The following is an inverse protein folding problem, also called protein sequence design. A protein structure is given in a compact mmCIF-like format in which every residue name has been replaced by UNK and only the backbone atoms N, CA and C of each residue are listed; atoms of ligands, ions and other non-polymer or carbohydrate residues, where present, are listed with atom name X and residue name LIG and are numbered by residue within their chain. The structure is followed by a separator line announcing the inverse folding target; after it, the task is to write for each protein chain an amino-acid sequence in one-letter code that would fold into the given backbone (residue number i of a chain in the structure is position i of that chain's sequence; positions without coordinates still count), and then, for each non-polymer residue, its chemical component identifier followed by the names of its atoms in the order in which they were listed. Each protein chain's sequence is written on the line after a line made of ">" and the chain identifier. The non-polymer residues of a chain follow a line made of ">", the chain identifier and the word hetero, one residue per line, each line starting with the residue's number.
data_IF_270237958734
#
_entry.id   IF_270237958734
#
_cell.length_a   1.000
_cell.length_b   1.000
_cell.length_c   1.000
_cell.angle_alpha   90.00
_cell.angle_beta   90.00
_cell.angle_gamma   90.00
#
_symmetry.space_group_name_H-M   'P 1'
#
loop_
_entity.id
_entity.type
_entity.pdbx_description
1 polymer ?
#
# COMPACT_ATOMS: atom_id res chain seq x y z
N UNK A 1 -2.17 3.73 64.39
CA UNK A 1 -0.90 3.90 65.45
C UNK A 1 -0.23 2.76 65.04
N UNK A 2 0.48 2.46 63.84
CA UNK A 2 1.63 2.26 63.80
C UNK A 2 2.10 1.74 62.00
N UNK A 3 2.83 3.10 61.62
CA UNK A 3 4.19 2.90 60.30
C UNK A 3 3.90 1.87 59.12
N UNK A 4 3.65 2.47 58.08
CA UNK A 4 4.05 1.58 57.13
C UNK A 4 4.66 2.20 56.61
N UNK A 5 6.33 2.48 56.49
CA UNK A 5 7.04 2.74 55.96
C UNK A 5 7.62 1.31 55.47
N UNK A 6 7.80 1.09 54.12
CA UNK A 6 8.70 -0.04 53.55
C UNK A 6 8.16 -0.50 52.21
N UNK A 7 8.14 0.24 50.87
CA UNK A 7 8.66 -0.35 49.89
C UNK A 7 8.53 0.40 48.76
N UNK A 8 9.49 1.36 48.98
CA UNK A 8 10.03 2.39 47.63
C UNK A 8 10.98 2.00 47.05
N UNK A 9 11.51 0.83 47.08
CA UNK A 9 12.58 0.51 46.26
C UNK A 9 12.52 -1.13 45.80
N UNK A 10 12.00 -1.02 44.78
CA UNK A 10 11.64 -2.15 43.66
C UNK A 10 11.39 -1.50 42.49
N UNK A 11 10.96 -0.34 42.01
CA UNK A 11 10.97 0.18 40.68
C UNK A 11 12.41 0.04 39.66
N UNK A 12 13.34 0.41 40.44
CA UNK A 12 14.59 0.93 39.99
C UNK A 12 15.51 -0.05 38.96
N UNK A 13 15.71 -1.05 38.57
CA UNK A 13 16.37 -2.43 38.54
C UNK A 13 15.73 -3.32 37.17
N UNK A 14 15.13 -2.86 36.46
CA UNK A 14 15.18 -3.63 35.30
C UNK A 14 14.71 -2.87 33.96
N UNK A 15 16.10 -1.86 33.98
CA UNK A 15 16.38 -0.86 32.31
C UNK A 15 18.06 -1.31 32.32
N UNK A 16 18.50 -2.94 32.03
CA UNK A 16 19.50 -3.08 31.52
C UNK A 16 18.98 -3.33 29.82
N UNK A 17 20.42 -2.62 29.40
CA UNK A 17 20.02 -2.12 27.31
C UNK A 17 20.11 -3.83 27.03
N UNK A 18 19.61 -4.09 26.08
CA UNK A 18 19.00 -6.04 25.94
C UNK A 18 20.31 -6.01 24.61
N UNK A 19 21.89 -6.26 25.57
CA UNK A 19 22.81 -5.95 24.18
C UNK A 19 22.38 -7.66 23.52
N UNK A 20 22.03 -7.26 21.65
CA UNK A 20 22.13 -8.53 21.13
C UNK A 20 23.48 -9.36 21.36
N UNK A 21 23.35 -10.23 21.69
CA UNK A 21 24.61 -11.45 21.97
C UNK A 21 24.26 -11.70 20.30
N UNK A 22 25.19 -12.16 19.39
CA UNK A 22 25.47 -12.38 18.24
C UNK A 22 25.34 -14.25 17.97
N UNK A 23 24.93 -14.74 18.99
CA UNK A 23 25.42 -15.85 19.09
C UNK A 23 24.33 -16.63 19.51
N UNK A 24 22.94 -16.97 18.62
CA UNK A 24 22.05 -17.88 18.99
C UNK A 24 21.53 -18.70 17.64
N UNK A 25 21.76 -20.26 18.17
CA UNK A 25 21.60 -21.63 17.38
C UNK A 25 20.44 -21.36 16.63
N UNK A 26 20.16 -21.10 15.22
CA UNK A 26 19.47 -21.24 14.49
C UNK A 26 19.56 -22.25 13.68
N UNK A 27 18.80 -23.36 13.57
CA UNK A 27 19.05 -24.47 13.11
C UNK A 27 20.09 -24.47 11.67
N UNK A 28 20.88 -25.41 11.49
CA UNK A 28 22.23 -25.33 10.69
C UNK A 28 21.64 -25.33 9.39
N UNK A 29 20.83 -24.06 8.74
CA UNK A 29 20.58 -23.56 7.09
C UNK A 29 21.70 -22.83 6.69
N UNK A 30 22.13 -23.55 5.76
CA UNK A 30 23.20 -22.66 5.21
C UNK A 30 22.87 -20.95 4.97
N UNK A 31 23.41 -19.91 5.39
CA UNK A 31 22.74 -18.48 5.16
C UNK A 31 23.42 -18.35 3.67
N UNK A 32 21.98 -18.27 3.08
CA UNK A 32 21.92 -17.82 1.82
C UNK A 32 22.50 -16.43 1.31
N UNK A 33 23.81 -16.54 1.13
CA UNK A 33 24.40 -15.21 0.31
C UNK A 33 23.58 -14.18 -0.29
N UNK A 34 23.03 -13.04 -0.14
CA UNK A 34 22.21 -11.99 -0.58
C UNK A 34 22.75 -12.19 -2.36
N UNK A 35 24.20 -12.13 -2.59
CA UNK A 35 24.44 -12.16 -4.10
C UNK A 35 24.06 -13.78 -4.91
N UNK A 36 23.58 -14.51 -4.32
CA UNK A 36 23.24 -16.18 -4.89
C UNK A 36 22.05 -15.41 -5.51
N UNK A 37 21.30 -14.34 -5.92
CA UNK A 37 20.17 -14.39 -6.37
C UNK A 37 20.58 -13.21 -7.73
N UNK A 38 19.99 -13.12 -8.78
CA UNK A 38 20.20 -12.05 -9.58
C UNK A 38 19.19 -11.00 -9.58
N UNK A 39 20.61 -10.15 -9.25
CA UNK A 39 19.94 -8.34 -9.25
C UNK A 39 19.65 -8.06 -10.33
N UNK A 40 17.91 -7.12 -10.89
CA UNK A 40 18.28 -6.72 -11.84
C UNK A 40 19.03 -5.46 -12.42
N UNK A 41 19.40 -5.60 -13.75
CA UNK A 41 20.43 -4.67 -14.45
C UNK A 41 20.25 -3.18 -13.74
N UNK A 42 19.31 -2.21 -13.79
CA UNK A 42 18.83 -0.99 -13.18
C UNK A 42 18.72 -1.03 -11.98
N UNK A 43 19.31 -2.07 -10.84
CA UNK A 43 19.16 -2.17 -9.24
C UNK A 43 20.23 -3.34 -9.16
N UNK A 44 21.55 -3.12 -9.26
CA UNK A 44 22.66 -4.02 -9.04
C UNK A 44 22.50 -4.34 -7.54
N UNK A 45 22.56 -3.48 -6.49
CA UNK A 45 22.67 -3.66 -5.04
C UNK A 45 20.72 -3.86 -4.20
N UNK A 46 20.18 -4.19 -5.42
CA UNK A 46 18.48 -4.39 -4.65
C UNK A 46 18.63 -5.24 -4.23
N UNK A 47 19.55 -6.51 -3.98
CA UNK A 47 19.45 -7.36 -3.08
C UNK A 47 20.40 -7.13 -1.86
N UNK A 48 21.04 -6.09 -1.35
CA UNK A 48 21.72 -6.25 -0.70
C UNK A 48 21.27 -6.71 1.16
N UNK A 49 20.68 -5.98 1.11
CA UNK A 49 19.80 -5.81 2.64
C UNK A 49 18.75 -6.81 2.52
N UNK A 50 18.30 -7.43 1.26
CA UNK A 50 16.84 -8.65 1.46
C UNK A 50 17.23 -9.99 2.03
N UNK A 51 16.79 -10.39 3.06
CA UNK A 51 17.05 -11.82 3.51
C UNK A 51 16.33 -12.72 2.67
N UNK A 52 16.97 -14.19 2.83
CA UNK A 52 16.04 -15.18 1.67
C UNK A 52 15.86 -16.45 2.28
N UNK A 53 15.38 -17.18 3.43
CA UNK A 53 15.54 -18.46 3.33
C UNK A 53 15.53 -19.57 3.34
N UNK A 54 15.46 -19.55 2.06
CA UNK A 54 15.52 -20.53 0.63
C UNK A 54 16.82 -20.13 -0.56
N UNK A 55 16.95 -21.29 -1.03
CA UNK A 55 17.94 -21.23 -2.18
C UNK A 55 17.65 -20.68 -3.54
N UNK A 56 18.61 -20.18 -4.60
CA UNK A 56 17.88 -20.15 -5.79
C UNK A 56 17.78 -21.09 -6.35
N UNK A 57 18.08 -22.33 -6.27
CA UNK A 57 17.72 -23.74 -6.81
C UNK A 57 16.64 -23.34 -6.24
N UNK A 58 15.88 -23.60 -4.98
CA UNK A 58 14.70 -23.76 -4.61
C UNK A 58 13.72 -23.19 -5.67
N UNK A 59 14.09 -22.08 -6.06
CA UNK A 59 13.02 -20.37 -7.11
C UNK A 59 13.21 -21.47 -8.25
N UNK A 60 14.33 -22.34 -8.82
CA UNK A 60 13.66 -22.52 -10.30
C UNK A 60 13.28 -24.01 -10.10
N UNK A 61 13.48 -24.48 -8.68
CA UNK A 61 12.65 -25.70 -8.73
C UNK A 61 11.18 -25.58 -8.63
N UNK A 62 10.97 -24.29 -8.40
CA UNK A 62 9.28 -23.92 -8.31
C UNK A 62 8.62 -23.07 -9.17
N UNK A 63 10.07 -22.27 -10.41
CA UNK A 63 9.07 -21.41 -11.09
C UNK A 63 8.47 -22.10 -12.34
N UNK A 64 8.91 -23.53 -12.59
CA UNK A 64 7.68 -24.24 -13.66
C UNK A 64 8.77 -23.96 -14.83
N UNK A 65 8.82 -24.68 -16.35
CA UNK A 65 9.07 -24.48 -17.55
C UNK A 65 8.84 -23.26 -18.25
N UNK A 66 7.94 -22.28 -18.10
CA UNK A 66 8.05 -21.39 -18.85
C UNK A 66 7.92 -19.88 -18.52
N UNK A 67 8.71 -19.05 -18.48
CA UNK A 67 8.20 -18.14 -17.95
C UNK A 67 7.36 -17.07 -18.71
N UNK A 68 6.56 -16.76 -17.94
CA UNK A 68 5.57 -15.67 -18.41
C UNK A 68 6.09 -14.09 -17.61
N UNK A 69 5.94 -13.37 -18.80
CA UNK A 69 6.18 -11.82 -18.36
C UNK A 69 4.91 -10.87 -18.12
N UNK A 70 5.67 -10.26 -16.48
CA UNK A 70 4.61 -9.25 -16.17
C UNK A 70 4.69 -8.02 -16.03
N UNK A 71 5.30 -7.97 -17.26
CA UNK A 71 5.47 -6.17 -17.92
C UNK A 71 4.88 -5.26 -17.16
N UNK A 72 3.69 -4.72 -16.50
CA UNK A 72 3.08 -3.95 -15.56
C UNK A 72 3.69 -3.64 -14.25
N UNK A 73 3.75 -5.01 -13.42
CA UNK A 73 4.74 -5.41 -12.31
C UNK A 73 5.95 -4.93 -12.51
N UNK A 74 6.88 -5.62 -13.71
CA UNK A 74 8.11 -5.40 -13.80
C UNK A 74 8.44 -3.61 -13.60
N UNK A 75 7.41 -2.87 -14.46
CA UNK A 75 8.17 -1.58 -14.93
C UNK A 75 7.37 -0.80 -13.35
N UNK A 76 6.41 -1.15 -13.25
CA UNK A 76 5.98 -0.55 -11.72
C UNK A 76 6.76 -0.87 -10.56
N UNK A 77 7.50 -2.29 -10.43
CA UNK A 77 8.38 -1.98 -9.30
C UNK A 77 10.05 -1.13 -9.30
N UNK A 78 10.33 -1.67 -10.86
CA UNK A 78 10.85 -0.72 -11.44
C UNK A 78 11.42 1.02 -10.82
N UNK A 79 10.16 1.36 -11.38
CA UNK A 79 9.58 3.17 -11.33
C UNK A 79 9.93 3.05 -9.71
N UNK A 80 8.62 2.34 -8.70
CA UNK A 80 8.65 2.28 -7.73
C UNK A 80 10.02 2.62 -6.74
N UNK A 81 11.39 2.03 -6.87
CA UNK A 81 12.40 2.08 -6.79
C UNK A 81 12.95 3.07 -6.76
N UNK A 82 12.73 3.40 -7.96
CA UNK A 82 13.86 4.80 -8.43
C UNK A 82 13.06 6.13 -7.58
N UNK A 83 11.72 5.73 -8.03
CA UNK A 83 11.04 6.77 -7.22
C UNK A 83 11.62 7.36 -5.33
N UNK A 84 11.38 6.14 -4.76
CA UNK A 84 11.78 5.81 -3.05
C UNK A 84 13.43 6.35 -2.50
N UNK A 85 14.14 6.34 -4.19
CA UNK A 85 15.65 6.72 -4.07
C UNK A 85 16.20 7.94 -4.69
N UNK A 86 14.88 8.49 -5.51
CA UNK A 86 15.16 10.23 -6.41
C UNK A 86 14.33 10.70 -5.51
N UNK A 87 13.14 10.71 -4.91
CA UNK A 87 12.36 11.71 -4.65
C UNK A 87 12.32 11.91 -2.98
N UNK A 88 12.05 12.78 -2.58
CA UNK A 88 12.22 13.24 -0.84
C UNK A 88 11.15 12.08 0.04
N UNK A 89 10.14 12.12 -0.94
CA UNK A 89 9.18 10.79 -0.88
C UNK A 89 8.12 10.45 -1.68
N UNK A 90 7.39 9.57 -1.85
CA UNK A 90 6.29 8.92 -2.97
C UNK A 90 4.93 9.43 -1.55
N UNK A 91 4.79 10.64 -1.91
CA UNK A 91 2.84 10.55 -1.93
C UNK A 91 1.84 9.80 -2.35
N UNK A 92 1.32 9.58 -2.31
CA UNK A 92 0.04 8.81 -2.60
C UNK A 92 -1.11 9.06 -1.69
N UNK A 93 -2.36 8.84 -2.49
CA UNK A 93 -3.85 8.91 -1.94
C UNK A 93 -4.39 7.68 -2.02
N UNK A 94 -5.43 6.70 -1.39
CA UNK A 94 -6.26 5.65 -1.44
C UNK A 94 -6.94 5.78 -2.85
N UNK A 95 -7.06 4.87 -3.42
CA UNK A 95 -8.06 4.80 -4.68
C UNK A 95 -8.27 3.10 -4.67
N UNK A 96 -9.50 3.22 -5.53
CA UNK A 96 -10.29 2.13 -5.77
C UNK A 96 -11.18 1.79 -7.49
N UNK A 97 -11.06 3.15 -8.04
CA UNK A 97 -11.51 2.76 -8.77
C UNK A 97 -10.74 3.32 -10.27
N UNK A 98 -10.94 2.66 -11.22
CA UNK A 98 -9.73 3.39 -12.58
C UNK A 98 -9.86 4.69 -12.88
N UNK A 99 -11.12 5.20 -12.38
CA UNK A 99 -11.17 6.90 -12.83
C UNK A 99 -10.66 7.91 -11.50
N UNK A 100 -10.40 7.50 -10.67
CA UNK A 100 -9.72 8.05 -9.20
C UNK A 100 -7.95 7.74 -9.57
N UNK A 101 -8.05 7.06 -10.35
CA UNK A 101 -6.49 6.74 -10.39
C UNK A 101 -5.71 7.37 -11.73
N UNK A 102 -6.90 7.21 -13.16
CA UNK A 102 -6.50 8.32 -14.08
C UNK A 102 -6.17 10.22 -13.39
N UNK A 103 -7.08 10.37 -12.42
CA UNK A 103 -7.22 11.67 -12.11
C UNK A 103 -6.58 12.11 -11.62
N UNK A 104 -6.04 11.06 -10.34
CA UNK A 104 -4.91 11.33 -9.56
C UNK A 104 -3.42 11.45 -10.52
N UNK A 105 -3.39 10.48 -11.54
CA UNK A 105 -2.13 10.85 -12.43
C UNK A 105 -1.73 11.85 -12.68
N UNK A 106 -3.16 12.32 -13.73
CA UNK A 106 -3.42 13.86 -14.42
C UNK A 106 -2.83 14.76 -12.98
N UNK A 107 -3.07 14.73 -12.34
CA UNK A 107 -3.12 15.77 -11.19
C UNK A 107 -1.54 15.59 -10.96
N UNK A 108 -0.56 14.27 -11.01
CA UNK A 108 0.91 14.71 -11.29
C UNK A 108 1.15 13.76 -9.68
N UNK A 109 0.18 12.76 -9.24
CA UNK A 109 0.74 12.16 -8.26
C UNK A 109 1.41 11.04 -9.40
N UNK A 110 2.88 10.08 -8.66
CA UNK A 110 3.81 9.62 -9.03
C UNK A 110 3.29 8.13 -8.78
N UNK A 111 2.08 8.04 -7.77
CA UNK A 111 2.11 6.31 -7.05
C UNK A 111 0.63 6.31 -7.17
N UNK A 112 0.01 4.94 -6.76
CA UNK A 112 -0.94 4.92 -6.45
C UNK A 112 -1.18 3.60 -5.39
N UNK A 113 -2.17 3.89 -3.96
CA UNK A 113 -2.18 3.40 -3.58
C UNK A 113 -3.41 2.67 -3.45
N UNK A 114 -3.47 1.26 -2.92
CA UNK A 114 -5.02 0.18 -3.33
C UNK A 114 -4.95 0.38 -2.17
N UNK A 115 -6.18 0.56 -1.44
CA UNK A 115 -6.39 0.20 0.51
C UNK A 115 -7.32 -1.01 0.12
N UNK A 116 -7.21 -2.07 1.15
CA UNK A 116 -8.31 -2.89 1.61
C UNK A 116 -9.32 -2.59 2.21
N UNK A 117 -9.32 -1.28 3.32
CA UNK A 117 -10.47 -1.02 3.87
C UNK A 117 -11.21 -0.61 2.58
N UNK A 118 -10.60 0.25 1.53
CA UNK A 118 -11.55 0.93 0.61
C UNK A 118 -12.46 -0.24 -0.46
N UNK A 119 -11.28 -1.38 -0.70
CA UNK A 119 -11.83 -2.58 -1.13
C UNK A 119 -12.89 -3.65 -0.16
N UNK A 120 -13.05 -3.63 0.77
CA UNK A 120 -13.70 -4.19 1.51
C UNK A 120 -15.36 -3.41 1.48
N UNK A 121 -15.38 -1.80 1.88
CA UNK A 121 -15.94 -0.98 1.87
C UNK A 121 -17.01 -0.58 0.45
N UNK A 122 -16.05 -0.95 -0.83
CA UNK A 122 -17.38 -0.75 -1.98
C UNK A 122 -16.38 -0.75 -3.44
N UNK A 123 -15.55 -1.86 -3.03
CA UNK A 123 -14.78 -2.69 -4.30
C UNK A 123 -14.06 -4.03 -4.29
N UNK A 124 -14.91 -4.90 -3.36
CA UNK A 124 -14.67 -6.18 -3.44
C UNK A 124 -15.59 -6.81 -4.44
N UNK A 125 -15.30 -8.26 -4.94
CA UNK A 125 -15.76 -9.14 -6.11
C UNK A 125 -16.81 -9.92 -5.62
N UNK A 126 -17.31 -9.59 -4.03
CA UNK A 126 -18.49 -10.51 -3.42
C UNK A 126 -19.46 -9.52 -3.76
N UNK A 127 -19.54 -7.81 -3.98
CA UNK A 127 -20.68 -6.96 -4.06
C UNK A 127 -21.15 -6.25 -3.36
N UNK A 128 -20.96 -7.28 -1.77
CA UNK A 128 -21.34 -6.47 -0.44
C UNK A 128 -20.27 -5.39 0.27
N UNK A 129 -21.19 -4.70 1.46
CA UNK A 129 -20.39 -3.73 1.89
C UNK A 129 -19.71 -4.28 3.24
N UNK A 130 -18.77 -4.62 3.36
CA UNK A 130 -17.59 -5.11 4.92
C UNK A 130 -16.79 -4.10 5.60
N UNK A 131 -16.95 -4.14 6.98
CA UNK A 131 -15.69 -3.24 7.34
C UNK A 131 -14.24 -4.06 7.21
N UNK A 132 -12.94 -3.27 7.40
CA UNK A 132 -11.90 -4.16 7.13
C UNK A 132 -11.76 -5.19 8.28
N UNK A 133 -11.85 -6.13 7.80
CA UNK A 133 -12.13 -7.54 8.58
C UNK A 133 -11.53 -8.54 7.65
N UNK A 134 -10.97 -8.74 6.60
CA UNK A 134 -10.79 -9.40 5.71
C UNK A 134 -11.69 -10.68 5.28
N UNK A 135 -13.36 -10.04 5.37
CA UNK A 135 -14.42 -10.86 5.04
C UNK A 135 -14.84 -11.06 3.73
N UNK A 136 -13.75 -9.76 2.81
CA UNK A 136 -14.28 -10.20 1.70
C UNK A 136 -13.61 -10.95 0.71
N UNK A 137 -13.72 -11.66 -0.49
CA UNK A 137 -12.72 -13.00 -1.19
C UNK A 137 -11.35 -12.25 -1.68
N UNK A 138 -10.23 -12.91 -1.26
CA UNK A 138 -8.95 -12.56 -1.40
C UNK A 138 -8.76 -12.58 -3.36
N UNK A 139 -9.18 -12.62 -3.81
CA UNK A 139 -9.20 -12.27 -4.83
C UNK A 139 -9.78 -10.56 -5.54
N UNK A 140 -10.40 -9.95 -4.92
CA UNK A 140 -10.78 -8.89 -4.56
C UNK A 140 -9.59 -7.80 -5.05
N UNK A 141 -8.87 -7.50 -4.37
CA UNK A 141 -7.70 -6.74 -4.19
C UNK A 141 -7.09 -6.51 -5.66
N UNK A 142 -6.27 -7.87 -5.98
CA UNK A 142 -6.20 -8.27 -7.84
C UNK A 142 -7.33 -7.49 -8.70
N UNK A 143 -8.43 -8.10 -8.79
CA UNK A 143 -9.57 -7.52 -9.27
C UNK A 143 -9.49 -6.02 -9.55
N UNK A 144 -9.32 -5.24 -8.48
CA UNK A 144 -9.60 -4.03 -8.43
C UNK A 144 -7.56 -3.54 -9.06
N UNK A 145 -7.09 -3.85 -8.54
CA UNK A 145 -5.67 -3.75 -9.65
C UNK A 145 -5.80 -3.98 -11.49
N UNK A 146 -6.08 -4.59 -12.08
CA UNK A 146 -6.68 -5.56 -13.11
C UNK A 146 -7.55 -3.89 -13.47
N UNK A 147 -8.42 -3.55 -12.93
CA UNK A 147 -9.66 -2.52 -13.12
C UNK A 147 -8.63 -1.03 -13.25
N UNK A 148 -7.98 -0.78 -12.52
CA UNK A 148 -7.05 0.79 -12.24
C UNK A 148 -6.11 0.75 -13.54
N UNK A 149 -5.36 -0.54 -13.36
CA UNK A 149 -4.29 -0.57 -14.60
C UNK A 149 -5.10 -0.88 -16.36
N UNK A 150 -6.17 -1.03 -16.80
CA UNK A 150 -6.84 -1.23 -17.82
C UNK A 150 -7.27 0.25 -18.18
N UNK A 151 -7.71 1.00 -16.70
CA UNK A 151 -8.25 2.65 -17.37
C UNK A 151 -6.66 3.38 -17.34
N UNK A 152 -5.60 3.18 -16.68
CA UNK A 152 -4.49 3.91 -16.92
C UNK A 152 -4.22 3.32 -18.52
N UNK A 153 -4.17 2.27 -19.19
CA UNK A 153 -3.86 1.98 -20.36
C UNK A 153 -5.02 2.27 -21.29
N UNK A 154 -6.16 2.39 -20.89
CA UNK A 154 -6.68 3.22 -21.87
C UNK A 154 -6.86 4.41 -22.03
N UNK A 155 -6.08 5.42 -20.84
CA UNK A 155 -5.86 6.63 -21.03
C UNK A 155 -4.81 6.75 -21.74
N UNK A 156 -3.37 6.05 -22.04
CA UNK A 156 -2.69 5.79 -22.63
C UNK A 156 -2.74 5.72 -24.18
N UNK A 157 -3.24 4.63 -24.57
CA UNK A 157 -3.82 4.42 -25.79
C UNK A 157 -4.59 5.68 -26.10
N UNK A 158 -5.70 6.32 -25.42
CA UNK A 158 -6.51 8.03 -26.45
C UNK A 158 -5.18 8.85 -26.51
N UNK A 159 -4.22 8.53 -25.59
CA UNK A 159 -3.07 9.96 -25.46
C UNK A 159 -2.12 9.48 -26.69
N UNK A 160 -1.88 8.67 -26.68
CA UNK A 160 -0.57 7.81 -28.11
C UNK A 160 -1.14 8.26 -29.34
N UNK A 161 -2.95 7.85 -29.41
CA UNK A 161 -3.57 8.33 -30.56
C UNK A 161 -3.60 9.35 -31.12
N UNK A 162 -4.35 10.33 -30.14
CA UNK A 162 -4.14 11.83 -29.91
C UNK A 162 -2.84 12.83 -30.73
N UNK A 163 -1.80 11.94 -30.10
CA UNK A 163 -0.48 12.58 -30.93
C UNK A 163 -0.53 12.11 -31.78
N UNK A 164 -0.36 10.53 -32.41
CA UNK A 164 0.13 10.63 -33.38
C UNK A 164 -1.05 10.91 -34.70
N UNK A 165 -2.10 11.34 -34.38
CA UNK A 165 -2.97 12.37 -34.90
C UNK A 165 -2.78 13.80 -35.25
N UNK A 166 -1.85 14.43 -34.22
CA UNK A 166 -1.25 15.80 -34.17
C UNK A 166 -2.22 16.50 -33.46
N UNK A 167 -2.98 16.20 -32.79
CA UNK A 167 -4.21 16.43 -31.98
C UNK A 167 -3.70 17.33 -30.64
N UNK A 168 -3.27 16.29 -29.91
CA UNK A 168 -2.00 17.12 -28.62
C UNK A 168 -0.75 16.21 -28.60
N UNK A 169 -0.27 17.26 -27.78
CA UNK A 169 1.19 17.38 -27.32
C UNK A 169 1.46 16.56 -25.83
N UNK A 170 0.17 16.27 -25.26
CA UNK A 170 0.40 15.48 -23.81
C UNK A 170 1.33 14.30 -23.67
N UNK A 171 2.08 14.28 -22.71
CA UNK A 171 3.00 13.24 -22.61
C UNK A 171 3.10 12.20 -21.06
N UNK A 172 1.19 12.66 -20.28
CA UNK A 172 1.30 12.21 -19.11
C UNK A 172 1.84 10.54 -19.00
N UNK A 173 2.64 10.39 -17.81
CA UNK A 173 3.21 8.86 -18.23
C UNK A 173 2.06 8.31 -17.06
N UNK A 174 1.40 7.73 -18.16
CA UNK A 174 0.01 6.87 -17.22
C UNK A 174 0.55 5.73 -16.29
N UNK A 175 1.79 5.12 -16.94
CA UNK A 175 2.00 3.69 -15.69
C UNK A 175 3.08 4.06 -15.22
N UNK A 176 1.76 4.41 -13.76
CA UNK A 176 2.44 4.59 -12.11
C UNK A 176 2.68 3.16 -11.63
N UNK A 177 3.42 3.30 -10.90
CA UNK A 177 3.25 1.95 -9.40
C UNK A 177 2.39 1.66 -8.59
N UNK A 178 1.68 0.88 -8.65
CA UNK A 178 0.40 0.14 -7.47
C UNK A 178 1.10 -0.20 -6.26
N UNK A 179 1.12 0.61 -5.53
CA UNK A 179 1.04 -0.44 -4.36
C UNK A 179 -0.39 -0.68 -3.65
N UNK A 180 -0.20 -2.26 -3.41
CA UNK A 180 -1.76 -3.07 -3.06
C UNK A 180 -1.24 -3.63 -1.13
N UNK A 181 -2.59 -3.21 -0.90
CA UNK A 181 -2.92 -4.19 -0.06
C UNK A 181 -3.19 -5.63 0.66
N UNK A 182 -2.38 -6.23 1.04
CA UNK A 182 -2.73 -7.97 0.88
C UNK A 182 -3.44 -8.46 2.37
N UNK A 183 -3.88 -7.04 3.39
CA UNK A 183 -4.22 -7.54 4.93
C UNK A 183 -3.52 -8.18 5.72
N UNK A 184 -3.86 -9.40 6.38
CA UNK A 184 -3.03 -10.36 7.07
C UNK A 184 -2.63 -11.50 6.40
N UNK A 185 -2.64 -11.54 4.66
CA UNK A 185 -2.42 -12.37 3.82
C UNK A 185 -3.58 -13.65 3.98
N UNK A 186 -5.22 -13.79 4.12
CA UNK A 186 -5.94 -14.14 3.90
C UNK A 186 -5.60 -15.37 4.35
N UNK A 187 -4.54 -15.96 6.03
CA UNK A 187 -4.51 -17.16 6.23
C UNK A 187 -3.08 -17.58 6.27
N UNK A 188 -2.40 -18.65 6.23
CA UNK A 188 -1.06 -18.61 6.56
C UNK A 188 0.09 -18.38 4.94
N UNK A 189 1.21 -18.93 5.36
CA UNK A 189 2.25 -18.51 3.80
C UNK A 189 1.94 -18.73 2.81
N UNK A 190 1.37 -20.47 2.51
CA UNK A 190 1.08 -20.47 1.09
C UNK A 190 -0.34 -19.64 0.50
N UNK A 191 -1.66 -19.08 1.63
CA UNK A 191 -2.34 -18.23 1.36
C UNK A 191 -1.76 -16.80 0.63
N UNK A 192 -0.45 -16.85 1.49
CA UNK A 192 0.41 -15.21 1.38
C UNK A 192 1.15 -15.56 -0.12
N UNK A 193 1.83 -16.54 -0.72
CA UNK A 193 2.22 -16.60 -1.54
C UNK A 193 1.50 -16.91 -2.84
N UNK A 194 0.01 -17.58 -3.06
CA UNK A 194 -0.87 -17.57 -3.66
C UNK A 194 -1.06 -16.05 -4.56
N UNK A 195 -1.06 -15.39 -3.21
CA UNK A 195 -2.05 -14.33 -3.16
C UNK A 195 -1.22 -13.19 -3.68
N UNK A 196 0.28 -13.12 -3.55
CA UNK A 196 1.47 -12.46 -4.02
C UNK A 196 1.52 -12.55 -5.26
N UNK A 197 1.52 -13.60 -5.90
CA UNK A 197 1.36 -14.11 -7.37
C UNK A 197 0.09 -13.68 -8.08
N UNK A 198 -1.32 -13.13 -7.37
CA UNK A 198 -2.34 -13.03 -8.25
C UNK A 198 -2.04 -11.56 -8.00
N UNK A 199 -1.34 -10.44 -7.19
CA UNK A 199 -1.12 -9.51 -7.43
C UNK A 199 0.21 -9.34 -8.58
N UNK A 200 0.92 -9.70 -8.63
CA UNK A 200 2.06 -9.46 -9.23
C UNK A 200 1.35 -9.77 -10.86
N UNK A 201 0.35 -11.16 -11.13
CA UNK A 201 -0.51 -10.90 -12.44
C UNK A 201 -1.28 -9.77 -12.59
N UNK A 202 -1.63 -9.14 -11.94
CA UNK A 202 -2.92 -7.68 -11.60
C UNK A 202 -1.66 -6.82 -12.30
N UNK A 203 -0.86 -6.98 -11.68
CA UNK A 203 0.41 -5.76 -12.14
C UNK A 203 0.96 -4.71 -10.96
N UNK A 204 0.59 -5.37 -9.88
CA UNK A 204 1.42 -4.83 -8.17
C UNK A 204 2.73 -4.53 -8.55
N UNK A 205 2.93 -3.48 -8.19
CA UNK A 205 4.42 -2.13 -8.13
C UNK A 205 5.23 -3.31 -6.51
N UNK A 206 4.15 -2.72 -5.67
CA UNK A 206 4.31 -3.65 -4.43
C UNK A 206 3.40 -3.64 -3.54
N UNK A 207 3.37 -4.75 -2.28
CA UNK A 207 2.48 -5.20 -1.81
C UNK A 207 2.50 -5.07 -0.32
N UNK A 208 1.55 -4.64 0.62
CA UNK A 208 1.96 -4.62 2.16
C UNK A 208 1.50 -5.93 2.59
N UNK A 209 2.28 -6.70 3.33
CA UNK A 209 1.32 -7.28 4.96
C UNK A 209 1.64 -6.76 6.23
N UNK A 210 0.40 -7.48 7.13
CA UNK A 210 0.54 -7.33 8.40
C UNK A 210 0.29 -8.40 9.41
N UNK A 211 1.16 -7.95 10.22
CA UNK A 211 1.30 -9.28 11.79
C UNK A 211 0.02 -9.98 11.77
N UNK A 212 -1.27 -9.49 11.81
CA UNK A 212 -2.15 -9.90 12.59
C UNK A 212 -2.31 -11.38 12.25
N UNK A 213 -3.49 -12.12 13.22
CA UNK A 213 -3.94 -13.33 12.85
C UNK A 213 -4.89 -12.87 11.81
N UNK A 214 -5.08 -13.75 10.73
CA UNK A 214 -6.00 -13.35 9.66
C UNK A 214 -7.51 -13.40 10.05
N UNK A 215 -7.67 -14.70 10.62
CA UNK A 215 -9.00 -14.76 11.15
C UNK A 215 -9.47 -14.02 12.04
N UNK A 216 -8.41 -12.90 12.26
CA UNK A 216 -9.12 -11.60 13.37
C UNK A 216 -9.01 -10.42 13.01
N UNK A 217 -8.35 -10.03 12.13
CA UNK A 217 -8.09 -8.89 11.72
C UNK A 217 -9.14 -7.94 11.70
N UNK A 218 -8.29 -6.61 11.94
CA UNK A 218 -8.90 -5.55 12.21
C UNK A 218 -8.47 -4.20 11.68
N UNK A 219 -9.06 -3.18 11.19
CA UNK A 219 -8.18 -1.90 10.65
C UNK A 219 -7.29 -1.72 11.93
N UNK A 220 -6.72 -1.01 11.77
CA UNK A 220 -5.50 -0.50 12.50
C UNK A 220 -5.60 0.31 13.33
N UNK A 221 -7.02 0.81 13.53
CA UNK A 221 -7.41 2.38 14.88
C UNK A 221 -8.44 1.54 15.17
N UNK A 222 -8.87 -0.10 14.84
CA UNK A 222 -10.12 -0.64 16.05
C UNK A 222 -9.08 -1.37 16.95
N UNK A 223 -9.70 -1.92 18.04
CA UNK A 223 -9.40 -2.41 19.19
C UNK A 223 -9.50 -4.13 18.67
N UNK A 224 -9.07 -4.82 19.41
CA UNK A 224 -8.95 -5.94 19.89
C UNK A 224 -8.27 -7.34 18.18
N UNK A 225 -6.89 -6.24 17.55
CA UNK A 225 -6.54 -6.97 17.20
C UNK A 225 -5.30 -8.34 17.87
N UNK A 226 -5.35 -9.04 17.10
CA UNK A 226 -4.52 -10.35 17.68
C UNK A 226 -3.26 -10.46 16.56
N UNK A 227 -1.99 -10.25 17.59
CA UNK A 227 -1.01 -10.68 16.58
C UNK A 227 -0.16 -12.07 16.19
N UNK A 228 0.04 -12.64 15.34
CA UNK A 228 1.05 -13.44 15.20
C UNK A 228 2.67 -13.66 15.84
N UNK A 229 3.11 -14.97 16.54
CA UNK A 229 4.57 -14.13 16.19
C UNK A 229 5.58 -13.61 15.37
N UNK A 230 6.05 -13.20 15.84
CA UNK A 230 7.26 -12.25 14.94
C UNK A 230 7.76 -13.13 13.81
N UNK A 231 8.08 -14.66 14.07
CA UNK A 231 8.69 -15.60 13.35
C UNK A 231 7.37 -16.18 12.28
N UNK A 232 6.53 -16.02 12.51
CA UNK A 232 5.61 -16.80 12.28
C UNK A 232 4.95 -15.52 10.37
N UNK A 233 4.73 -14.27 11.03
CA UNK A 233 4.83 -13.26 10.32
C UNK A 233 6.21 -13.20 9.30
N UNK A 234 7.37 -12.99 9.63
CA UNK A 234 8.79 -13.37 8.92
C UNK A 234 8.49 -14.42 7.88
N UNK A 235 7.94 -15.56 8.21
CA UNK A 235 7.33 -16.87 7.20
C UNK A 235 6.59 -16.09 6.14
N UNK A 236 5.45 -15.26 6.65
CA UNK A 236 4.49 -14.82 5.65
C UNK A 236 5.50 -13.85 4.70
N UNK A 237 6.24 -13.28 4.94
CA UNK A 237 7.31 -12.17 4.41
C UNK A 237 7.80 -12.94 3.51
N UNK A 238 8.55 -14.21 3.88
CA UNK A 238 9.55 -15.11 2.78
C UNK A 238 8.40 -15.26 2.03
N UNK A 239 7.73 -16.13 2.28
CA UNK A 239 6.25 -16.64 1.32
C UNK A 239 5.80 -15.78 0.08
N UNK A 240 5.89 -14.54 0.32
CA UNK A 240 5.77 -13.60 -0.26
C UNK A 240 6.77 -13.31 -1.46
N UNK A 241 7.83 -12.92 -0.22
CA UNK A 241 9.40 -12.62 -1.48
C UNK A 241 9.63 -14.11 -2.54
N UNK A 242 9.40 -15.23 -2.25
CA UNK A 242 9.76 -16.29 -2.86
C UNK A 242 8.91 -16.41 -4.24
N UNK A 243 7.34 -15.81 -3.74
CA UNK A 243 6.57 -16.03 -5.07
C UNK A 243 7.10 -14.98 -6.21
N UNK A 244 7.24 -13.90 -5.49
CA UNK A 244 8.30 -12.67 -6.31
C UNK A 244 9.09 -13.19 -7.22
N UNK A 245 10.66 -13.99 -6.75
CA UNK A 245 11.27 -14.77 -7.42
C UNK A 245 11.19 -15.57 -8.20
N UNK A 246 9.74 -16.48 -7.53
CA UNK A 246 9.61 -17.37 -8.58
C UNK A 246 8.48 -17.25 -9.99
N UNK A 247 8.22 -15.67 -10.09
CA UNK A 247 7.63 -15.05 -11.02
C UNK A 247 8.07 -14.11 -11.62
N UNK A 248 9.41 -14.22 -11.28
CA UNK A 248 10.81 -12.95 -12.12
C UNK A 248 10.66 -11.89 -12.01
N UNK A 249 9.78 -11.47 -11.06
CA UNK A 249 9.36 -10.04 -10.91
C UNK A 249 9.94 -9.54 -9.35
N UNK A 250 10.76 -8.11 -9.27
CA UNK A 250 11.06 -7.65 -8.01
C UNK A 250 10.23 -6.53 -7.22
N UNK A 251 9.12 -7.09 -7.37
CA UNK A 251 8.16 -6.61 -6.53
C UNK A 251 8.82 -6.19 -5.17
N UNK A 252 8.40 -5.17 -4.45
CA UNK A 252 8.66 -4.79 -3.42
C UNK A 252 7.69 -5.21 -2.23
N UNK A 253 8.09 -5.59 -1.27
CA UNK A 253 7.16 -5.81 0.05
C UNK A 253 7.54 -4.85 1.06
N UNK A 254 6.69 -4.85 1.43
CA UNK A 254 6.05 -3.81 2.75
C UNK A 254 5.66 -4.68 4.25
N UNK A 255 6.13 -4.83 4.84
CA UNK A 255 5.55 -5.44 6.35
C UNK A 255 4.83 -4.48 7.38
N UNK A 256 3.86 -4.61 7.64
CA UNK A 256 3.23 -3.82 9.08
C UNK A 256 3.36 -4.16 10.23
N UNK A 257 3.37 -3.52 10.61
CA UNK A 257 3.19 -3.83 12.25
C UNK A 257 2.13 -3.17 13.16
N UNK A 258 1.07 -3.90 13.63
CA UNK A 258 0.30 -3.36 14.14
C UNK A 258 0.57 -3.48 15.96
N UNK A 259 1.51 -3.78 16.19
CA UNK A 259 2.23 -4.17 17.50
C UNK A 259 2.04 -2.79 18.35
N UNK A 260 2.13 -1.67 18.46
CA UNK A 260 1.70 -0.13 18.69
C UNK A 260 0.49 -0.30 19.43
N UNK A 261 -0.65 -0.88 19.26
CA UNK A 261 -2.10 -0.60 19.59
C UNK A 261 -2.47 -2.14 20.00
N UNK A 262 -1.86 -2.96 19.66
CA UNK A 262 -2.48 -4.49 19.52
C UNK A 262 -1.84 -4.78 21.34
N UNK A 263 -2.76 -6.00 21.85
CA UNK A 263 -2.93 -5.95 23.18
C UNK A 263 -2.87 -7.86 23.14
N UNK A 264 -2.96 -8.44 22.38
CA UNK A 264 -3.21 -9.93 22.20
C UNK A 264 -2.28 -10.45 21.14
N UNK A 265 -1.61 -11.37 21.49
CA UNK A 265 -0.95 -12.80 20.43
C UNK A 265 -1.22 -13.75 20.77
N UNK A 266 -1.24 -15.02 19.66
CA UNK A 266 -1.46 -16.16 19.49
C UNK A 266 -0.63 -17.00 20.20
N UNK A 267 0.75 -16.48 20.57
CA UNK A 267 1.29 -17.76 21.22
C UNK A 267 2.64 -17.05 21.67
N UNK A 268 3.07 -17.47 22.81
CA UNK A 268 4.42 -16.38 23.55
C UNK A 268 5.59 -17.30 23.45
N UNK A 269 6.03 -18.44 22.36
CA UNK A 269 7.12 -18.94 21.97
C UNK A 269 8.33 -18.54 21.28
N UNK A 270 8.00 -17.13 21.08
CA UNK A 270 8.66 -16.51 20.06
C UNK A 270 9.65 -15.58 20.94
N UNK A 271 10.72 -15.74 20.85
CA UNK A 271 11.57 -14.82 21.76
C UNK A 271 11.97 -13.72 21.83
N UNK A 272 11.73 -12.57 20.19
CA UNK A 272 11.04 -11.10 20.06
C UNK A 272 10.07 -10.64 20.69
N UNK A 273 8.77 -11.89 20.93
CA UNK A 273 7.59 -11.22 21.46
C UNK A 273 7.48 -10.95 23.23
N UNK A 274 8.38 -12.33 23.34
CA UNK A 274 8.59 -12.62 25.53
C UNK A 274 8.57 -12.02 26.19
N UNK A 275 9.51 -10.97 25.64
CA UNK A 275 9.39 -9.72 26.63
C UNK A 275 8.07 -8.67 27.11
N UNK A 276 7.47 -8.69 25.97
CA UNK A 276 5.81 -8.23 25.93
C UNK A 276 4.56 -8.86 26.02
N UNK A 277 4.93 -9.88 26.07
CA UNK A 277 3.69 -10.79 26.76
C UNK A 277 3.89 -10.98 28.01
N UNK A 278 2.48 -10.84 28.70
CA UNK A 278 2.25 -10.97 30.65
C UNK A 278 1.97 -12.38 30.79
N UNK A 279 1.89 -12.96 30.13
CA UNK A 279 1.48 -14.02 30.79
C UNK A 279 0.05 -15.16 30.92
N UNK A 280 -0.79 -13.78 31.11
CA UNK A 280 -1.94 -13.58 30.88
C UNK A 280 -2.90 -14.86 29.27
N UNK A 281 -4.06 -14.68 30.04
CA UNK A 281 -4.73 -15.24 28.58
C UNK A 281 -5.82 -15.07 28.91
N UNK A 282 -6.56 -14.95 27.63
CA UNK A 282 -8.29 -14.76 27.22
C UNK A 282 -8.68 -15.94 27.00
N UNK A 283 -10.13 -15.61 27.50
CA UNK A 283 -10.91 -17.44 27.38
C UNK A 283 -10.91 -17.35 25.71
N UNK A 284 -10.65 -17.27 24.50
CA UNK A 284 -10.13 -17.89 23.49
C UNK A 284 -8.47 -18.32 23.29
N UNK A 285 -7.99 -18.13 24.58
CA UNK A 285 -6.50 -18.58 24.91
C UNK A 285 -5.87 -18.14 24.05
N UNK A 286 -5.50 -16.52 23.62
CA UNK A 286 -4.73 -15.44 22.96
C UNK A 286 -4.13 -15.21 24.61
N UNK A 287 -3.04 -15.04 24.40
CA UNK A 287 -1.87 -14.33 25.28
C UNK A 287 -2.44 -12.47 25.29
N UNK A 288 -2.18 -11.77 26.31
CA UNK A 288 -2.49 -10.74 26.95
C UNK A 288 -0.72 -10.26 26.39
N UNK A 289 -0.34 -8.93 25.80
CA UNK A 289 0.38 -8.33 24.91
C UNK A 289 0.11 -7.09 25.72
N UNK A 290 1.53 -6.62 26.09
CA UNK A 290 2.16 -5.49 26.46
C UNK A 290 2.79 -4.19 25.05
N UNK A 291 1.67 -4.22 24.32
CA UNK A 291 2.13 -3.76 22.92
C UNK A 291 2.55 -2.30 23.46
N UNK A 292 2.88 -1.00 22.30
CA UNK A 292 3.55 -0.04 22.02
C UNK A 292 4.76 -0.16 21.03
N UNK A 293 5.12 1.53 20.88
CA UNK A 293 6.18 1.61 20.50
C UNK A 293 7.30 0.92 20.05
N UNK A 294 7.91 -0.06 21.29
CA UNK A 294 9.01 -0.69 21.57
C UNK A 294 8.33 -1.99 21.20
N UNK A 295 7.80 -2.41 20.99
CA UNK A 295 7.34 -3.60 20.64
C UNK A 295 7.44 -3.65 19.17
N UNK A 296 6.67 -2.64 18.83
CA UNK A 296 6.76 -2.19 17.30
C UNK A 296 8.01 -2.11 17.02
N UNK A 297 8.90 -1.04 17.48
CA UNK A 297 10.63 -1.18 17.35
C UNK A 297 10.91 -2.77 16.96
N UNK A 298 11.25 -3.70 17.83
CA UNK A 298 11.54 -4.63 17.99
C UNK A 298 11.24 -5.59 16.85
N UNK A 299 9.39 -5.58 16.50
CA UNK A 299 8.87 -6.15 15.36
C UNK A 299 9.72 -5.82 13.68
N UNK A 300 10.25 -4.18 14.15
CA UNK A 300 10.28 -3.59 12.91
C UNK A 300 11.96 -3.89 12.58
N UNK A 301 12.43 -4.00 13.58
CA UNK A 301 14.03 -4.49 13.20
C UNK A 301 13.91 -6.15 12.39
N UNK A 302 13.31 -6.90 13.28
CA UNK A 302 12.75 -8.36 13.13
C UNK A 302 12.85 -8.32 11.56
N UNK A 303 11.73 -7.44 10.70
CA UNK A 303 10.98 -7.77 9.74
C UNK A 303 12.02 -6.94 8.53
N UNK A 304 12.82 -5.83 9.18
CA UNK A 304 13.78 -5.45 8.03
C UNK A 304 14.27 -6.24 7.10
N UNK A 305 15.16 -7.30 7.97
CA UNK A 305 16.15 -8.39 6.18
C UNK A 305 15.01 -8.83 5.61
N UNK A 306 13.70 -8.89 5.84
CA UNK A 306 12.63 -9.79 5.08
C UNK A 306 11.90 -8.72 3.78
N UNK A 307 11.75 -6.92 4.06
CA UNK A 307 10.93 -6.27 3.62
C UNK A 307 11.31 -5.13 2.77
N UNK A 308 11.23 -4.57 1.94
CA UNK A 308 12.41 -3.20 1.81
C UNK A 308 11.67 -1.95 1.87
N UNK A 309 10.51 -2.08 2.78
CA UNK A 309 9.73 -0.65 3.64
C UNK A 309 8.90 -1.55 4.84
N UNK A 310 8.81 -0.50 6.19
CA UNK A 310 8.55 -1.11 6.86
C UNK A 310 7.79 0.10 7.40
N UNK A 311 6.61 -0.11 7.93
CA UNK A 311 5.26 0.49 8.34
C UNK A 311 4.66 0.13 9.65
N UNK A 312 5.34 0.85 10.56
CA UNK A 312 4.17 0.79 11.85
C UNK A 312 2.79 1.23 11.94
N UNK A 313 2.00 0.91 12.14
CA UNK A 313 0.51 1.64 12.31
C UNK A 313 0.51 2.51 13.68
N UNK A 314 0.43 3.58 13.50
CA UNK A 314 0.23 4.59 14.75
C UNK A 314 -1.02 4.52 15.08
N UNK A 315 -1.46 5.66 16.30
CA UNK A 315 -2.66 5.61 16.88
C UNK A 315 -3.02 7.33 16.95
N UNK A 316 -2.18 7.56 16.47
CA UNK A 316 -2.06 9.63 16.34
C UNK A 316 -0.90 9.94 15.29
N UNK A 317 -0.91 11.06 14.68
CA UNK A 317 0.17 11.70 13.75
C UNK A 317 0.79 12.32 15.06
N UNK A 318 2.52 11.76 15.87
CA UNK A 318 2.83 11.86 16.55
C UNK A 318 4.57 11.91 16.09
N UNK A 319 5.20 13.10 15.61
CA UNK A 319 6.37 13.41 15.12
C UNK A 319 7.45 13.14 16.33
N UNK A 320 7.21 12.64 17.26
CA UNK A 320 8.48 11.91 18.10
C UNK A 320 8.45 10.81 17.86
N UNK A 321 7.21 9.87 18.57
CA UNK A 321 6.98 8.67 18.04
C UNK A 321 7.37 8.01 16.70
N UNK A 322 7.35 9.05 15.82
CA UNK A 322 7.66 8.41 14.27
C UNK A 322 9.04 8.46 14.39
N UNK A 323 9.51 9.81 14.89
CA UNK A 323 10.99 9.47 15.16
C UNK A 323 11.82 8.43 16.23
N UNK A 324 10.74 7.96 16.84
CA UNK A 324 11.78 7.18 18.64
C UNK A 324 11.50 5.72 17.41
N UNK A 325 10.50 5.26 16.20
CA UNK A 325 10.18 4.48 15.69
C UNK A 325 11.56 3.83 14.56
N UNK A 326 11.63 5.34 13.86
CA UNK A 326 12.32 5.70 12.59
C UNK A 326 14.24 5.05 13.25
N UNK A 327 14.37 6.18 14.80
CA UNK A 327 15.79 6.08 15.15
C UNK A 327 15.92 4.30 15.85
N UNK A 328 14.74 3.54 16.25
CA UNK A 328 15.18 2.17 17.03
C UNK A 328 15.56 1.50 15.90
N UNK A 329 14.56 0.95 14.45
CA UNK A 329 14.81 0.73 13.52
C UNK A 329 15.89 0.62 12.77
N UNK A 330 16.05 1.71 12.40
CA UNK A 330 17.68 2.29 11.43
C UNK A 330 19.06 2.48 12.39
N UNK A 331 18.96 2.32 13.85
CA UNK A 331 20.23 2.38 14.66
C UNK A 331 20.71 0.71 14.25
N UNK A 332 19.96 -0.26 13.67
CA UNK A 332 20.10 -1.65 13.46
C UNK A 332 20.27 -1.86 12.23
N UNK A 333 19.38 -1.30 11.42
CA UNK A 333 19.64 -1.46 9.86
C UNK A 333 19.10 0.17 9.16
N UNK A 334 20.29 0.66 9.04
CA UNK A 334 20.55 2.08 8.81
C UNK A 334 20.22 2.35 7.67
N UNK A 335 19.92 1.94 6.27
CA UNK A 335 19.30 1.93 5.07
C UNK A 335 17.94 1.45 4.76
N UNK A 336 17.00 1.26 5.92
CA UNK A 336 15.90 0.45 5.96
C UNK A 336 14.87 1.90 5.71
N UNK A 337 14.14 1.56 4.66
CA UNK A 337 13.07 3.02 4.52
C UNK A 337 11.71 2.42 4.94
N UNK A 338 11.02 3.50 5.52
CA UNK A 338 10.06 3.40 5.87
C UNK A 338 8.54 4.03 5.27
N UNK A 339 7.78 3.38 5.90
CA UNK A 339 6.13 4.14 5.52
C UNK A 339 5.31 4.87 6.95
N UNK A 340 4.50 5.62 6.11
CA UNK A 340 3.87 6.31 6.88
C UNK A 340 2.16 6.06 6.38
N UNK A 341 1.00 5.67 7.21
CA UNK A 341 0.05 5.99 7.21
C UNK A 341 -0.41 7.15 7.67
N UNK A 342 -0.92 8.92 6.72
CA UNK A 342 -1.72 9.49 7.35
C UNK A 342 -2.86 10.03 7.68
N UNK A 343 -3.01 8.83 8.38
CA UNK A 343 -4.50 7.93 8.30
C UNK A 343 -5.59 9.50 8.34
N UNK A 344 -6.69 9.29 7.67
CA UNK A 344 -7.68 9.75 7.91
C UNK A 344 -8.65 9.59 9.35
N UNK A 345 -8.43 8.95 9.79
CA UNK A 345 -9.06 8.35 11.59
C UNK A 345 -8.22 9.35 12.39
N UNK A 346 -7.28 10.11 11.95
CA UNK A 346 -6.90 11.26 12.82
C UNK A 346 -7.61 12.27 12.38
N UNK A 347 -7.79 13.38 13.66
CA UNK A 347 -8.54 14.49 13.32
C UNK A 347 -7.40 15.32 13.72
N UNK A 348 -6.48 15.58 12.36
CA UNK A 348 -5.19 16.41 11.99
C UNK A 348 -5.56 18.13 12.80
N UNK A 349 -6.24 18.59 12.64
CA UNK A 349 -6.88 19.66 13.29
C UNK A 349 -6.69 19.94 14.41
N UNK A 350 -7.41 18.60 15.37
CA UNK A 350 -6.98 18.80 16.52
C UNK A 350 -5.74 18.10 17.09
N UNK A 351 -4.10 18.02 16.69
CA UNK A 351 -3.15 17.38 16.85
C UNK A 351 -2.39 19.05 16.39
N UNK A 352 -2.50 19.50 15.56
CA UNK A 352 -1.25 20.36 14.80
C UNK A 352 -1.98 21.66 14.18
N UNK A 353 -1.50 22.37 14.16
CA UNK A 353 -1.84 23.64 13.24
C UNK A 353 -1.67 23.40 12.07
N UNK A 354 -2.16 24.64 11.25
CA UNK A 354 -1.84 24.29 9.70
C UNK A 354 -0.82 24.07 8.92
N UNK A 355 0.60 25.25 9.37
CA UNK A 355 1.75 25.27 9.60
C UNK A 355 2.35 23.68 9.52
N UNK A 356 2.02 23.32 10.87
CA UNK A 356 2.85 22.16 11.45
C UNK A 356 2.29 21.19 10.59
N UNK A 357 1.12 21.17 9.89
CA UNK A 357 0.41 20.00 8.98
C UNK A 357 0.96 20.38 7.61
N UNK A 358 1.65 21.56 7.35
CA UNK A 358 2.03 21.67 5.74
C UNK A 358 3.56 20.60 5.92
N UNK A 359 4.43 21.12 6.82
CA UNK A 359 5.50 20.73 7.05
C UNK A 359 5.79 18.48 7.35
N UNK A 360 4.84 18.52 7.67
CA UNK A 360 4.55 17.25 8.74
C UNK A 360 5.55 15.84 7.61
N UNK A 361 4.65 16.20 6.80
CA UNK A 361 5.36 14.93 5.76
C UNK A 361 6.66 15.13 5.15
N UNK A 362 7.12 16.04 4.96
CA UNK A 362 9.30 16.27 4.90
C UNK A 362 9.47 16.02 6.25
N UNK A 363 9.17 16.22 7.72
CA UNK A 363 9.66 16.37 8.42
C UNK A 363 9.92 14.36 8.76
N UNK A 364 8.67 13.56 8.94
CA UNK A 364 8.80 12.57 8.83
C UNK A 364 10.03 11.99 7.53
N UNK A 365 9.63 12.79 6.35
CA UNK A 365 10.65 12.15 5.00
C UNK A 365 11.99 12.13 5.62
N UNK A 366 12.42 13.15 6.34
CA UNK A 366 14.04 12.63 6.71
C UNK A 366 14.26 12.29 8.05
N UNK A 367 13.32 11.69 8.41
CA UNK A 367 13.48 10.32 9.21
C UNK A 367 13.70 9.27 8.73
N UNK A 368 13.62 9.09 7.40
CA UNK A 368 13.62 7.91 6.43
C UNK A 368 12.06 7.59 6.01
N UNK A 369 10.85 8.30 6.32
CA UNK A 369 10.08 7.85 5.98
C UNK A 369 9.47 8.41 4.67
N UNK A 370 10.34 7.08 3.63
CA UNK A 370 10.04 7.55 1.84
C UNK A 370 8.84 7.15 0.92
N UNK A 371 8.04 6.22 1.65
CA UNK A 371 6.61 6.12 1.69
C UNK A 371 5.53 6.32 2.13
N UNK A 372 4.74 7.54 1.72
CA UNK A 372 3.44 8.36 2.68
C UNK A 372 1.97 8.08 1.89
N UNK A 373 1.09 7.90 2.78
CA UNK A 373 -0.17 7.73 1.78
C UNK A 373 -1.57 7.77 3.14
N UNK A 374 -2.39 8.22 2.27
CA UNK A 374 -4.00 8.49 2.78
C UNK A 374 -4.64 7.33 2.49
N UNK A 375 -4.64 6.45 3.62
CA UNK A 375 -5.83 5.36 3.41
C UNK A 375 -6.67 5.36 2.69
N UNK A 376 -7.52 6.22 3.02
CA UNK A 376 -9.17 6.14 2.76
C UNK A 376 -9.58 7.71 2.11
N UNK A 377 -8.28 7.85 1.11
CA UNK A 377 -8.70 9.30 0.55
C UNK A 377 -10.12 9.47 -0.52
N UNK A 378 -9.65 8.23 -1.08
CA UNK A 378 -10.61 8.10 -2.01
C UNK A 378 -11.95 8.06 -1.42
N UNK A 379 -12.35 7.11 -0.85
CA UNK A 379 -13.77 6.61 0.10
C UNK A 379 -14.12 7.85 0.62
N UNK A 380 -13.28 8.84 1.39
CA UNK A 380 -13.92 10.11 1.54
C UNK A 380 -14.30 11.19 0.68
N UNK A 381 -13.48 11.22 -0.47
CA UNK A 381 -13.57 12.28 -1.68
C UNK A 381 -15.26 12.01 -2.08
N UNK A 382 -15.22 10.76 -2.81
CA UNK A 382 -16.65 10.31 -2.87
C UNK A 382 -17.58 10.04 -2.18
N UNK A 383 -17.55 10.33 -1.09
CA UNK A 383 -18.92 10.16 -0.19
C UNK A 383 -19.23 11.35 -0.06
N UNK A 384 -17.91 12.71 0.33
CA UNK A 384 -18.31 13.58 0.57
C UNK A 384 -18.90 14.53 -0.71
N UNK A 385 -18.42 14.23 -1.73
CA UNK A 385 -18.82 15.06 -2.92
C UNK A 385 -20.33 14.88 -3.43
N UNK A 386 -20.34 13.63 -3.30
CA UNK A 386 -21.55 13.29 -3.81
C UNK A 386 -22.78 13.50 -2.59
N UNK A 387 -22.45 13.34 -1.33
CA UNK A 387 -23.58 14.33 -0.46
C UNK A 387 -23.47 15.43 -0.40
N UNK A 388 -22.63 16.00 -0.94
CA UNK A 388 -22.95 17.88 -0.97
C UNK A 388 -23.57 18.09 -2.03
N UNK A 389 -23.16 17.19 -3.17
CA UNK A 389 -24.20 17.48 -4.43
C UNK A 389 -25.28 17.14 -4.48
N UNK A 390 -25.88 15.95 -3.83
CA UNK A 390 -27.11 15.88 -3.63
C UNK A 390 -27.71 16.28 -2.99
N UNK A 391 -26.65 17.10 -1.85
CA UNK A 391 -27.82 18.45 -1.13
C UNK A 391 -27.96 19.42 -1.22
N UNK A 392 -26.98 19.82 -2.29
CA UNK A 392 -27.64 20.76 -2.87
C UNK A 392 -28.46 20.77 -4.02
N UNK A 393 -28.57 19.73 -5.35
CA UNK A 393 -29.54 19.43 -5.99
C UNK A 393 -30.68 19.36 -5.51
N UNK A 394 -30.76 18.58 -4.45
CA UNK A 394 -32.37 18.85 -3.58
C UNK A 394 -33.20 20.06 -3.21
N UNK A 395 -32.03 20.70 -3.05
CA UNK A 395 -32.64 22.47 -2.95
C UNK A 395 -32.67 23.59 -3.90
N UNK A 396 -31.89 22.97 -5.00
CA UNK A 396 -31.77 24.28 -6.05
C UNK A 396 -31.52 23.48 -7.59
N UNK A 397 -31.64 22.25 -7.23
CA UNK A 397 -31.75 21.52 -8.92
C UNK A 397 -30.70 21.64 -9.72
N UNK A 398 -30.84 21.93 -10.68
CA UNK A 398 -29.54 22.34 -11.90
C UNK A 398 -28.88 23.40 -11.19
N UNK A 399 -29.38 24.33 -10.83
CA UNK A 399 -28.40 25.70 -10.38
C UNK A 399 -27.29 24.60 -9.60
N UNK A 400 -27.75 24.01 -8.91
CA UNK A 400 -26.24 23.29 -7.60
C UNK A 400 -25.56 22.21 -9.05
N UNK A 401 -25.81 21.59 -9.94
CA UNK A 401 -25.28 21.00 -11.15
C UNK A 401 -24.11 21.43 -11.87
N UNK A 402 -24.86 23.07 -12.03
CA UNK A 402 -24.42 24.09 -13.13
C UNK A 402 -22.87 24.28 -12.24
N UNK A 403 -22.94 24.79 -11.08
CA UNK A 403 -21.67 24.85 -10.20
C UNK A 403 -20.59 23.97 -10.64
N UNK A 404 -21.09 22.82 -10.11
CA UNK A 404 -19.85 21.68 -10.31
C UNK A 404 -19.40 21.91 -11.79
N UNK A 405 -20.45 21.54 -13.18
CA UNK A 405 -20.06 21.74 -14.06
C UNK A 405 -19.01 22.85 -14.52
N UNK A 406 -19.63 24.24 -13.70
CA UNK A 406 -18.02 25.32 -14.28
C UNK A 406 -17.34 25.33 -13.14
N UNK A 407 -16.70 24.41 -12.34
CA UNK A 407 -15.66 23.96 -11.21
C UNK A 407 -14.60 23.53 -12.39
N UNK A 408 -15.45 22.59 -13.25
CA UNK A 408 -15.08 21.26 -14.17
C UNK A 408 -13.85 22.41 -15.33
N UNK A 409 -14.76 22.98 -15.74
CA UNK A 409 -14.60 24.35 -16.97
C UNK A 409 -13.21 24.71 -16.49
N UNK A 410 -13.18 25.36 -15.12
CA UNK A 410 -12.28 25.91 -14.44
C UNK A 410 -11.02 25.11 -14.19
N UNK A 411 -10.93 23.91 -13.74
CA UNK A 411 -9.98 23.12 -13.72
C UNK A 411 -9.28 22.62 -14.73
N UNK A 412 -9.56 22.95 -16.25
CA UNK A 412 -9.27 22.59 -17.04
C UNK A 412 -7.81 23.32 -17.22
N UNK A 413 -7.96 24.39 -16.55
CA UNK A 413 -6.41 24.96 -16.64
C UNK A 413 -5.21 24.54 -16.24
N UNK A 414 -5.51 23.42 -15.26
CA UNK A 414 -4.90 22.81 -14.30
C UNK A 414 -5.08 21.25 -15.08
N UNK A 415 -5.27 20.68 -15.97
CA UNK A 415 -5.13 19.70 -17.00
C UNK A 415 -6.36 18.64 -16.48
N UNK A 416 -7.50 19.20 -16.04
CA UNK A 416 -8.37 18.33 -15.78
C UNK A 416 -9.15 17.94 -17.22
N UNK A 417 -9.68 17.04 -17.46
CA UNK A 417 -10.03 16.62 -19.12
C UNK A 417 -11.85 15.98 -18.91
N UNK A 418 -12.02 15.97 -18.03
CA UNK A 418 -13.63 14.95 -17.93
C UNK A 418 -14.42 15.56 -18.29
N UNK A 419 -14.67 16.22 -18.15
CA UNK A 419 -15.51 17.55 -18.96
C UNK A 419 -15.86 17.39 -20.48
N UNK A 420 -14.69 16.19 -20.94
CA UNK A 420 -15.16 15.68 -22.55
C UNK A 420 -15.49 14.40 -22.27
N UNK A 421 -16.43 13.63 -21.49
CA UNK A 421 -16.20 12.55 -21.09
C UNK A 421 -16.32 11.54 -21.59
N UNK A 422 -16.96 12.03 -22.66
CA UNK A 422 -16.93 10.41 -24.46
C UNK A 422 -15.39 10.46 -24.50
N UNK A 423 -14.23 11.60 -24.32
CA UNK A 423 -13.04 11.16 -24.87
C UNK A 423 -12.33 10.66 -23.95
N UNK A 424 -12.87 10.78 -22.52
CA UNK A 424 -12.00 10.37 -21.12
C UNK A 424 -12.57 8.56 -21.31
N UNK A 425 -13.60 8.42 -21.57
CA UNK A 425 -14.11 6.41 -21.79
C UNK A 425 -13.27 5.98 -23.29
N UNK A 426 -12.86 6.72 -24.05
CA UNK A 426 -12.11 6.67 -25.58
C UNK A 426 -12.75 6.14 -26.53
N UNK A 427 -14.28 7.62 -26.97
CA UNK A 427 -15.46 7.22 -27.86
C UNK A 427 -14.19 7.28 -29.31
N UNK A 428 -13.65 8.40 -29.17
CA UNK A 428 -12.32 8.47 -30.00
C UNK A 428 -12.05 7.33 -30.86
N UNK A 429 -11.09 6.87 -29.62
CA UNK A 429 -10.30 5.23 -29.97
C UNK A 429 -10.89 4.41 -30.40
N UNK A 430 -12.49 4.12 -30.02
CA UNK A 430 -13.29 3.58 -30.75
C UNK A 430 -13.80 3.88 -32.51
N UNK A 431 -14.08 5.00 -32.37
CA UNK A 431 -14.17 5.26 -33.92
C UNK A 431 -13.34 5.15 -34.36
N UNK A 432 -11.98 5.24 -34.29
CA UNK A 432 -10.51 5.22 -34.83
C UNK A 432 -10.72 3.53 -35.59
N UNK A 433 -10.68 2.70 -34.64
CA UNK A 433 -10.89 1.23 -34.82
C UNK A 433 -11.93 0.71 -35.56
N UNK A 434 -13.07 1.30 -35.72
CA UNK A 434 -14.13 1.22 -36.41
C UNK A 434 -13.52 1.35 -37.93
N UNK A 435 -13.19 2.68 -37.99
CA UNK A 435 -12.46 3.28 -39.39
C UNK A 435 -11.67 2.24 -39.87
N UNK A 436 -10.73 2.25 -39.15
CA UNK A 436 -9.51 1.76 -39.61
C UNK A 436 -9.87 0.01 -39.79
N UNK A 437 -10.55 -0.80 -39.25
CA UNK A 437 -11.34 -2.24 -39.99
C UNK A 437 -12.14 -2.39 -40.88
N UNK A 438 -12.86 -1.28 -41.53
CA UNK A 438 -13.31 -0.80 -42.87
C UNK A 438 -12.88 -0.30 -43.65
N UNK A 439 -11.40 0.29 -43.52
CA UNK A 439 -10.51 0.44 -44.78
C UNK A 439 -10.98 2.01 -44.91
N UNK A 440 -11.12 2.70 -44.19
CA UNK A 440 -11.43 4.37 -43.97
C UNK A 440 -13.30 4.53 -44.09
N UNK A 441 -13.90 3.19 -44.47
CA UNK A 441 -15.53 3.47 -44.79
C UNK A 441 -16.46 3.61 -44.06
N UNK A 442 -16.10 3.40 -42.70
CA UNK A 442 -16.92 3.30 -41.58
C UNK A 442 -18.27 4.52 -41.60
N UNK A 443 -19.35 4.24 -41.35
CA UNK A 443 -20.42 5.34 -41.17
C UNK A 443 -21.38 5.48 -39.98
N UNK A 444 -20.91 4.80 -38.79
CA UNK A 444 -21.50 4.55 -37.56
C UNK A 444 -20.04 5.12 -36.53
N UNK A 445 -19.35 6.33 -36.90
CA UNK A 445 -18.48 7.15 -36.17
C UNK A 445 -19.63 7.77 -34.97
N UNK A 446 -19.05 7.08 -33.67
CA UNK A 446 -19.98 7.78 -32.57
C UNK A 446 -19.73 9.68 -32.54
N UNK A 447 -18.51 9.81 -32.84
CA UNK A 447 -18.06 11.36 -32.41
C UNK A 447 -18.62 12.27 -33.46
N UNK A 448 -18.42 11.86 -34.93
CA UNK A 448 -18.67 12.54 -36.34
C UNK A 448 -20.44 12.78 -36.15
N UNK A 449 -20.66 14.41 -36.19
CA UNK A 449 -21.83 15.07 -36.00
C UNK A 449 -22.70 14.43 -34.64
N UNK A 450 -22.20 14.46 -33.76
CA UNK A 450 -22.40 14.29 -32.11
C UNK A 450 -22.17 15.88 -31.95
N UNK A 451 -22.86 16.45 -30.38
CA UNK A 451 -24.06 17.60 -29.68
C UNK A 451 -22.47 17.74 -28.89
N UNK A 452 -21.24 17.08 -28.92
CA UNK A 452 -20.53 17.07 -27.76
C UNK A 452 -19.17 17.97 -28.73
N UNK A 453 -19.47 17.77 -29.87
CA UNK A 453 -17.87 18.68 -30.44
C UNK A 453 -18.32 20.07 -30.84
N UNK A 454 -19.86 20.39 -30.30
CA UNK A 454 -20.08 21.97 -30.31
C UNK A 454 -20.13 22.53 -28.31
N UNK A 455 -20.17 21.64 -27.32
CA UNK A 455 -20.37 22.20 -26.06
C UNK A 455 -19.41 21.76 -25.31
N UNK A 456 -18.04 20.88 -25.59
CA UNK A 456 -17.30 21.16 -24.79
C UNK A 456 -15.70 21.18 -25.79
#
# INVERSE_FOLDING_TARGET
>A
WASIEGNAKCFAKCLVPYEFKEEDHMLNRTETNPTDFPAPEWAPDRWTNIRRDYSHDDVLRLSGSLTVRHTLAENGARRLWELLHTEDFVPTLGTFTGNQAVQQVKAGLKAIYLSGWQVAADANSSGNMYPDQSLYPVDSVPAVIRRINRALQRADQIQTMERFDGKSEETTDYFVPIIADAEAGFGGPLNAFELMKAMIEAGAAAVHFEDQLASEKKCGHLGGKVLVPTRTFVRTLNAARLAADVMGVPTLIMARTDAEAARLITSDVDEYDAPFVTGERTEEGFYRLNGGIEAAIARGIAYAPYADLIWCETSKPDLAEARRFAEGVRKVHPDQMLAYNCSPSFNWAKHMDKAAMKMFQREIAAMGYKYQFITLAGFHNLSYTTFDLASRYKADGMAAYSELQQAEFAAEARGFTATRHQREVGTSYFDAVSTTVSAGMSSTTAMKDSTETHQF
#
